data_IF_401254241837
#
_entry.id   IF_401254241837
#
_cell.length_a   1.000
_cell.length_b   1.000
_cell.length_c   1.000
_cell.angle_alpha   90.00
_cell.angle_beta   90.00
_cell.angle_gamma   90.00
#
_symmetry.space_group_name_H-M   'P 1'
#
loop_
_entity.id
_entity.type
_entity.pdbx_description
1 polymer ?
#
# COMPACT_ATOMS: atom_id res chain seq x y z
N UNK A 1 -19.15 38.92 16.66
CA UNK A 1 -19.01 39.10 17.88
C UNK A 1 -20.67 38.80 18.28
N UNK A 2 -19.99 37.56 19.50
CA UNK A 2 -21.29 37.29 20.04
C UNK A 2 -22.06 36.25 19.30
N UNK A 3 -22.33 34.38 20.31
CA UNK A 3 -21.63 33.73 20.93
C UNK A 3 -22.70 32.54 21.17
N UNK A 4 -22.20 31.89 21.79
CA UNK A 4 -22.62 30.68 21.86
C UNK A 4 -24.17 29.90 21.85
N UNK A 5 -24.54 28.53 21.60
CA UNK A 5 -24.83 27.68 22.56
C UNK A 5 -24.28 25.82 22.20
N UNK A 6 -23.36 25.90 22.81
CA UNK A 6 -23.56 24.19 22.92
C UNK A 6 -24.75 23.44 22.92
N UNK A 7 -24.58 22.64 22.36
CA UNK A 7 -25.41 21.57 22.92
C UNK A 7 -24.62 19.96 23.10
N UNK A 8 -24.27 19.82 23.91
CA UNK A 8 -24.10 18.27 24.85
C UNK A 8 -25.04 17.20 24.18
N UNK A 9 -25.22 16.28 23.48
CA UNK A 9 -25.39 15.10 23.17
C UNK A 9 -24.55 13.96 22.91
N UNK A 10 -24.49 13.42 24.25
CA UNK A 10 -24.08 11.87 24.55
C UNK A 10 -23.98 11.17 23.49
N UNK A 11 -22.38 10.57 24.38
CA UNK A 11 -21.99 9.27 23.71
C UNK A 11 -22.60 8.11 22.56
N UNK A 12 -21.68 8.81 21.66
CA UNK A 12 -21.45 7.77 20.45
C UNK A 12 -20.91 6.41 21.13
N UNK A 13 -21.65 5.44 21.31
CA UNK A 13 -21.36 4.19 21.55
C UNK A 13 -20.72 3.47 20.37
N UNK A 14 -19.29 3.46 20.37
CA UNK A 14 -18.40 2.76 19.52
C UNK A 14 -18.91 1.50 20.16
N UNK A 15 -19.40 0.97 18.66
CA UNK A 15 -19.73 -0.65 18.91
C UNK A 15 -18.53 -1.44 18.59
N UNK A 16 -18.07 -1.93 19.69
CA UNK A 16 -17.03 -3.00 20.06
C UNK A 16 -17.53 -4.54 19.65
N UNK A 17 -16.90 -5.06 18.63
CA UNK A 17 -17.64 -6.17 18.20
C UNK A 17 -16.85 -7.22 19.32
N UNK A 18 -17.33 -7.45 19.71
CA UNK A 18 -17.00 -8.71 21.18
C UNK A 18 -17.08 -9.46 20.35
N UNK A 19 -16.53 -10.22 19.88
CA UNK A 19 -15.80 -11.52 19.13
C UNK A 19 -16.42 -12.27 20.44
N UNK A 20 -17.42 -13.28 20.06
CA UNK A 20 -18.03 -14.35 21.01
C UNK A 20 -16.39 -15.24 20.88
N UNK A 21 -16.73 -15.39 22.49
CA UNK A 21 -15.50 -16.82 22.92
C UNK A 21 -16.42 -17.82 22.81
N UNK A 22 -15.14 -18.47 21.68
CA UNK A 22 -15.79 -19.87 21.26
C UNK A 22 -15.15 -20.38 22.50
N UNK A 23 -16.25 -21.28 23.25
CA UNK A 23 -15.67 -22.50 24.32
C UNK A 23 -15.46 -23.14 23.62
N UNK A 24 -13.97 -23.79 23.23
CA UNK A 24 -13.20 -24.97 22.89
C UNK A 24 -12.21 -25.50 23.79
N UNK A 25 -12.57 -26.56 24.38
CA UNK A 25 -11.51 -26.69 25.54
C UNK A 25 -10.07 -27.11 25.37
N UNK A 26 -9.23 -26.94 26.48
CA UNK A 26 -8.10 -27.21 26.70
C UNK A 26 -6.79 -26.90 25.61
N UNK A 27 -6.70 -26.06 25.44
CA UNK A 27 -5.24 -25.65 24.38
C UNK A 27 -4.50 -24.91 25.49
N UNK A 28 -3.67 -26.10 25.56
CA UNK A 28 -1.86 -25.55 26.50
C UNK A 28 -1.96 -23.43 26.46
N UNK A 29 -2.09 -22.92 27.11
CA UNK A 29 -1.74 -21.37 27.24
C UNK A 29 0.30 -21.09 27.04
N UNK A 30 -0.05 -20.89 25.98
CA UNK A 30 1.57 -20.94 25.64
C UNK A 30 1.88 -19.42 25.57
N UNK A 31 3.39 -18.92 25.65
CA UNK A 31 4.36 -18.32 25.73
C UNK A 31 3.44 -16.59 25.30
N UNK A 32 3.00 -16.83 23.92
CA UNK A 32 3.07 -15.99 22.93
C UNK A 32 1.14 -15.61 22.86
N UNK A 33 0.79 -16.53 23.64
CA UNK A 33 -0.91 -16.31 23.82
C UNK A 33 -1.18 -14.65 24.25
N UNK A 34 0.18 -14.36 25.33
CA UNK A 34 -0.34 -12.89 25.97
C UNK A 34 0.15 -11.77 25.18
N UNK A 35 0.66 -12.15 23.99
CA UNK A 35 1.44 -10.93 23.36
C UNK A 35 0.79 -10.46 22.24
N UNK A 36 -0.75 -10.73 21.77
CA UNK A 36 -1.98 -9.98 21.26
C UNK A 36 -2.68 -9.44 21.76
N UNK A 37 -3.26 -8.76 22.41
CA UNK A 37 -4.38 -8.09 22.84
C UNK A 37 -4.71 -6.70 22.74
N UNK A 38 -4.27 -6.02 21.47
CA UNK A 38 -4.15 -5.06 21.04
C UNK A 38 -5.41 -5.07 20.04
N UNK A 39 -6.34 -4.19 20.78
CA UNK A 39 -7.64 -3.87 19.54
C UNK A 39 -7.43 -2.87 18.52
N UNK A 40 -7.54 -3.44 17.08
CA UNK A 40 -8.12 -2.75 15.98
C UNK A 40 -9.41 -2.28 16.01
N UNK A 41 -9.61 -0.80 15.76
CA UNK A 41 -10.87 -0.23 15.83
C UNK A 41 -11.14 -0.15 14.42
N UNK A 42 -12.20 -0.17 13.98
CA UNK A 42 -12.86 -0.29 12.38
C UNK A 42 -12.81 1.19 12.31
N UNK A 43 -12.47 2.66 12.72
CA UNK A 43 -12.27 3.92 13.02
C UNK A 43 -10.43 3.61 12.51
N UNK A 44 -10.13 2.50 12.82
CA UNK A 44 -8.46 2.93 12.17
C UNK A 44 -8.23 2.78 10.80
N UNK A 45 -9.15 1.75 9.78
CA UNK A 45 -9.49 1.78 8.67
C UNK A 45 -9.68 3.27 8.26
N UNK A 46 -9.36 3.53 7.24
CA UNK A 46 -9.83 5.12 6.49
C UNK A 46 -11.34 5.38 6.14
N UNK A 47 -11.80 3.76 6.17
CA UNK A 47 -13.21 3.58 5.39
C UNK A 47 -14.25 3.92 6.26
N UNK A 48 -14.70 4.69 5.61
CA UNK A 48 -16.33 4.91 6.43
C UNK A 48 -17.26 3.82 7.30
N UNK A 49 -18.21 3.66 7.67
CA UNK A 49 -18.97 2.58 8.60
C UNK A 49 -19.65 2.24 7.03
N UNK A 50 -19.72 2.75 6.18
CA UNK A 50 -20.97 2.11 4.75
C UNK A 50 -19.58 1.59 4.11
N UNK A 51 -18.27 1.51 4.06
CA UNK A 51 -17.42 0.92 3.27
C UNK A 51 -17.03 -0.60 3.70
N UNK A 52 -17.15 -0.50 4.75
CA UNK A 52 -16.61 -1.97 5.37
C UNK A 52 -17.25 -2.42 5.76
N UNK A 53 -17.86 -4.25 5.08
CA UNK A 53 -18.55 -5.42 5.89
C UNK A 53 -18.21 -5.76 7.50
N UNK A 54 -18.85 -6.53 8.03
CA UNK A 54 -18.56 -6.67 9.52
C UNK A 54 -17.41 -8.15 9.11
N UNK A 55 -18.02 -8.69 8.22
CA UNK A 55 -16.71 -10.42 7.93
C UNK A 55 -15.50 -9.75 7.23
N UNK A 56 -15.54 -8.85 6.29
CA UNK A 56 -14.68 -8.11 6.22
C UNK A 56 -13.50 -7.54 7.41
N UNK A 57 -14.31 -6.90 8.55
CA UNK A 57 -13.86 -6.74 9.72
C UNK A 57 -13.40 -7.44 10.13
N UNK A 58 -14.13 -8.58 10.41
CA UNK A 58 -13.26 -9.48 11.29
C UNK A 58 -11.77 -10.42 10.12
N UNK A 59 -12.01 -10.47 9.12
CA UNK A 59 -10.88 -11.23 8.44
C UNK A 59 -9.27 -9.65 8.09
N UNK A 60 -10.04 -8.81 8.48
CA UNK A 60 -9.05 -7.54 8.67
C UNK A 60 -8.34 -7.54 10.07
N UNK A 61 -9.35 -8.11 11.22
CA UNK A 61 -8.72 -8.30 12.38
C UNK A 61 -7.70 -9.83 12.81
N UNK A 62 -8.35 -10.47 11.64
CA UNK A 62 -7.54 -12.05 11.70
C UNK A 62 -6.24 -11.66 11.18
N UNK A 63 -5.88 -10.28 10.37
CA UNK A 63 -3.97 -10.33 10.28
C UNK A 63 -3.93 -9.66 11.25
N UNK A 64 -3.02 -9.99 12.01
CA UNK A 64 -2.73 -9.63 13.26
C UNK A 64 -1.20 -10.16 13.57
N UNK A 65 -0.72 -9.88 14.72
CA UNK A 65 0.29 -10.45 15.30
C UNK A 65 0.31 -11.90 15.82
N UNK A 66 -1.28 -12.07 15.66
CA UNK A 66 -1.60 -13.77 16.33
C UNK A 66 -1.15 -14.58 15.26
N UNK A 67 -1.62 -14.27 14.17
CA UNK A 67 -1.21 -15.10 12.79
C UNK A 67 -0.56 -15.15 12.23
N UNK A 68 0.65 -14.20 12.43
CA UNK A 68 2.44 -14.64 12.45
C UNK A 68 2.89 -15.28 12.95
N UNK A 69 2.68 -15.05 14.51
CA UNK A 69 3.12 -16.23 15.76
C UNK A 69 2.69 -17.70 15.32
N UNK A 70 1.32 -17.66 15.25
CA UNK A 70 0.98 -19.06 15.19
C UNK A 70 1.57 -19.51 13.92
N UNK A 71 2.14 -18.98 12.38
CA UNK A 71 3.13 -19.68 11.75
C UNK A 71 3.78 -20.21 12.28
N UNK A 72 5.02 -18.72 12.75
CA UNK A 72 5.83 -19.31 13.70
C UNK A 72 5.57 -20.39 14.61
N UNK A 73 5.39 -20.40 15.28
CA UNK A 73 4.78 -21.20 16.47
C UNK A 73 4.78 -23.17 15.06
N UNK A 74 3.71 -22.91 14.30
CA UNK A 74 3.76 -23.85 13.55
C UNK A 74 4.70 -24.49 13.20
N UNK A 75 5.79 -23.53 12.73
CA UNK A 75 6.96 -24.06 12.51
C UNK A 75 8.44 -24.47 13.59
N UNK A 76 8.02 -24.32 14.22
CA UNK A 76 8.37 -24.88 16.03
C UNK A 76 8.11 -26.47 16.17
N UNK A 77 7.06 -26.95 15.58
CA UNK A 77 6.74 -28.22 15.92
C UNK A 77 7.56 -29.30 14.98
N UNK A 78 7.39 -30.75 15.28
CA UNK A 78 8.18 -31.41 14.90
C UNK A 78 7.58 -31.79 13.78
N UNK A 79 6.37 -31.61 13.40
CA UNK A 79 5.70 -32.33 12.25
C UNK A 79 6.22 -31.17 10.74
N UNK A 80 6.84 -31.51 9.87
CA UNK A 80 7.84 -30.68 8.90
C UNK A 80 6.39 -30.19 7.72
N UNK A 81 6.07 -31.33 7.56
CA UNK A 81 4.93 -31.50 6.33
C UNK A 81 3.99 -30.01 6.16
N UNK A 82 3.97 -29.82 8.18
CA UNK A 82 2.76 -28.54 7.98
C UNK A 82 3.78 -27.13 7.90
N UNK A 83 4.99 -27.23 7.67
CA UNK A 83 5.93 -25.90 8.12
C UNK A 83 5.57 -25.50 6.91
N UNK A 84 6.24 -23.88 6.86
CA UNK A 84 5.84 -23.18 5.73
C UNK A 84 6.88 -21.81 5.60
N UNK A 85 7.56 -21.51 4.80
CA UNK A 85 8.56 -20.94 4.11
C UNK A 85 7.70 -19.38 4.47
N UNK A 86 8.58 -18.81 5.71
CA UNK A 86 7.95 -17.54 6.10
C UNK A 86 8.89 -16.34 4.84
N UNK A 87 8.12 -15.57 4.49
CA UNK A 87 8.59 -14.59 3.45
C UNK A 87 7.86 -12.92 4.36
N UNK A 88 9.06 -12.22 4.60
CA UNK A 88 8.36 -10.66 4.83
C UNK A 88 8.86 -9.61 3.60
N UNK A 89 7.74 -8.91 3.20
CA UNK A 89 8.32 -8.21 2.15
C UNK A 89 7.65 -6.45 2.83
N UNK A 90 9.30 -5.94 3.02
CA UNK A 90 8.63 -4.49 3.58
C UNK A 90 8.88 -3.27 2.64
N UNK A 91 7.33 -2.73 2.82
CA UNK A 91 7.25 -1.14 1.99
C UNK A 91 8.24 0.17 2.73
N UNK A 92 9.04 0.41 1.35
CA UNK A 92 10.28 1.99 1.89
C UNK A 92 9.62 2.83 2.65
N UNK A 93 8.34 2.70 2.34
CA UNK A 93 7.43 3.88 3.27
C UNK A 93 7.57 3.39 4.86
N UNK A 94 7.67 2.50 5.50
CA UNK A 94 7.70 1.86 6.90
C UNK A 94 8.88 2.35 7.21
N UNK A 95 10.21 1.93 5.90
CA UNK A 95 11.06 2.22 6.88
C UNK A 95 11.49 3.12 7.67
N UNK A 96 11.22 4.70 7.45
CA UNK A 96 11.30 5.78 8.01
C UNK A 96 10.66 6.10 9.65
N UNK A 97 9.51 5.21 9.48
CA UNK A 97 9.36 5.44 10.98
C UNK A 97 10.19 4.33 11.88
N UNK A 98 10.62 3.11 11.31
CA UNK A 98 11.54 2.60 12.38
C UNK A 98 12.71 3.34 12.94
N UNK A 99 13.35 3.93 11.52
CA UNK A 99 14.54 5.16 11.55
C UNK A 99 14.48 6.32 12.72
N UNK A 100 13.17 6.84 12.45
CA UNK A 100 13.04 8.49 13.24
C UNK A 100 12.71 7.37 15.02
N UNK A 101 11.78 6.53 14.58
CA UNK A 101 11.84 6.29 16.35
C UNK A 101 12.55 5.16 17.32
N UNK A 102 13.93 4.76 16.31
CA UNK A 102 14.84 4.49 17.42
C UNK A 102 16.28 4.99 16.78
N UNK A 103 16.55 6.57 15.97
CA UNK A 103 17.08 7.42 15.97
C UNK A 103 18.44 6.47 14.75
N UNK A 104 17.86 5.73 13.95
CA UNK A 104 18.78 5.20 13.16
C UNK A 104 18.85 5.78 11.86
N UNK A 105 19.73 5.51 10.83
CA UNK A 105 19.48 5.75 9.34
C UNK A 105 19.04 4.84 9.01
N UNK A 106 18.23 5.23 7.55
CA UNK A 106 17.46 4.24 6.98
C UNK A 106 18.15 2.88 6.93
N UNK A 107 19.20 2.96 6.26
CA UNK A 107 19.80 1.77 5.96
C UNK A 107 20.30 0.26 7.31
N UNK A 108 20.69 1.42 8.42
CA UNK A 108 20.74 0.50 10.04
C UNK A 108 19.33 -0.02 10.23
N UNK A 109 17.92 0.95 9.94
CA UNK A 109 17.10 0.82 10.26
C UNK A 109 16.83 -0.73 9.47
N UNK A 110 16.36 -0.80 7.94
CA UNK A 110 16.42 -2.02 7.32
C UNK A 110 17.09 -2.93 7.74
N UNK A 111 18.13 -3.16 8.04
CA UNK A 111 19.26 -4.16 8.29
C UNK A 111 18.63 -4.70 9.73
N UNK A 112 18.65 -3.81 10.52
CA UNK A 112 17.76 -3.97 12.22
C UNK A 112 16.60 -4.66 12.37
N UNK A 113 15.70 -4.04 11.04
CA UNK A 113 14.47 -4.39 11.27
C UNK A 113 14.65 -6.44 10.42
N UNK A 114 15.53 -6.23 9.39
CA UNK A 114 15.70 -7.59 8.95
C UNK A 114 16.43 -8.66 10.02
N UNK A 115 17.40 -8.25 10.46
CA UNK A 115 17.63 -9.18 11.57
C UNK A 115 17.17 -9.63 12.48
N UNK A 116 16.12 -8.79 13.04
CA UNK A 116 15.15 -8.85 14.39
C UNK A 116 14.06 -10.21 13.76
N UNK A 117 13.52 -9.32 12.57
CA UNK A 117 12.41 -11.00 12.14
C UNK A 117 12.75 -12.23 11.80
N UNK A 118 14.46 -12.10 11.05
CA UNK A 118 15.22 -13.27 10.93
C UNK A 118 15.23 -14.32 12.39
N UNK A 119 15.02 -13.13 13.50
CA UNK A 119 15.97 -13.72 14.62
C UNK A 119 14.16 -14.16 15.66
N UNK A 120 13.36 -13.89 14.61
CA UNK A 120 11.89 -14.49 15.38
C UNK A 120 11.89 -15.67 14.12
N UNK A 121 12.31 -16.05 13.26
CA UNK A 121 12.34 -17.39 12.18
C UNK A 121 11.63 -17.13 10.98
N UNK A 122 11.59 -16.01 10.79
CA UNK A 122 11.37 -15.10 9.34
C UNK A 122 12.58 -15.65 8.54
N UNK A 123 12.61 -16.72 7.26
CA UNK A 123 12.70 -17.13 6.30
C UNK A 123 14.35 -15.94 5.53
N UNK A 124 12.65 -15.10 4.88
CA UNK A 124 13.39 -14.22 3.96
C UNK A 124 12.62 -13.06 4.02
N UNK A 125 13.48 -11.57 3.97
CA UNK A 125 12.99 -10.63 4.13
C UNK A 125 13.28 -9.81 2.67
N UNK A 126 12.42 -9.50 2.00
CA UNK A 126 12.45 -8.64 0.84
C UNK A 126 12.26 -7.37 0.95
N UNK A 127 12.56 -5.98 0.20
CA UNK A 127 11.84 -4.63 -0.15
C UNK A 127 10.72 -4.74 -0.98
N UNK A 128 9.82 -3.97 -0.88
CA UNK A 128 9.05 -3.59 -2.38
C UNK A 128 9.44 -2.82 -3.46
N UNK A 129 10.63 -2.01 -3.50
CA UNK A 129 10.93 -1.21 -4.34
C UNK A 129 11.09 -1.65 -5.93
N UNK A 130 11.29 -2.88 -5.86
CA UNK A 130 11.10 -3.47 -6.89
C UNK A 130 9.85 -3.87 -7.87
N UNK A 131 8.84 -3.97 -7.23
CA UNK A 131 7.42 -4.01 -7.22
C UNK A 131 7.04 -2.71 -7.73
N UNK A 132 7.32 -1.29 -6.78
CA UNK A 132 7.24 -0.54 -7.24
C UNK A 132 7.62 -0.23 -8.60
N UNK A 133 8.48 -0.30 -8.79
CA UNK A 133 9.17 -0.36 -10.46
C UNK A 133 7.97 -0.68 -11.25
N UNK A 134 7.61 -1.76 -11.38
CA UNK A 134 6.93 -2.65 -12.00
C UNK A 134 5.38 -1.59 -12.25
N UNK A 135 5.10 -1.22 -10.85
CA UNK A 135 3.30 -0.73 -10.50
C UNK A 135 4.06 0.92 -11.69
N UNK A 136 4.73 1.23 -11.36
CA UNK A 136 5.19 2.71 -11.98
C UNK A 136 4.97 2.50 -13.56
N UNK A 137 5.34 1.76 -13.80
CA UNK A 137 6.11 1.62 -15.60
C UNK A 137 4.96 1.26 -16.18
N UNK A 138 3.56 -0.11 -15.28
CA UNK A 138 2.74 -0.22 -16.20
C UNK A 138 1.28 1.02 -15.80
N UNK A 139 1.57 2.01 -14.59
CA UNK A 139 0.35 3.13 -15.07
C UNK A 139 1.02 4.01 -15.89
N UNK A 140 2.65 4.20 -16.15
CA UNK A 140 3.00 5.24 -17.23
C UNK A 140 2.37 4.66 -18.66
N UNK A 141 2.85 3.43 -19.29
CA UNK A 141 2.57 2.86 -20.04
C UNK A 141 0.77 2.92 -20.66
N UNK A 142 -0.01 2.66 -19.19
CA UNK A 142 -1.50 2.93 -19.51
C UNK A 142 -2.00 4.09 -19.43
N UNK A 143 -1.28 5.23 -19.14
CA UNK A 143 -1.82 6.43 -19.13
C UNK A 143 -1.49 6.90 -20.49
N UNK A 144 -0.35 6.89 -21.33
CA UNK A 144 -0.22 7.14 -22.23
C UNK A 144 -0.86 6.49 -23.53
N UNK A 145 -1.45 5.48 -23.46
CA UNK A 145 -2.55 4.77 -23.98
C UNK A 145 -3.55 5.27 -23.87
N UNK A 146 -4.32 5.46 -22.76
CA UNK A 146 -5.56 5.88 -22.55
C UNK A 146 -5.33 7.46 -23.16
N UNK A 147 -4.49 8.55 -22.89
CA UNK A 147 -4.11 9.72 -23.37
C UNK A 147 -4.66 9.55 -25.30
N UNK A 148 -3.98 8.53 -25.75
CA UNK A 148 -3.90 8.31 -27.32
C UNK A 148 -5.01 8.05 -28.12
N UNK A 149 -6.08 7.02 -26.94
CA UNK A 149 -7.52 6.60 -27.34
C UNK A 149 -8.58 7.71 -27.00
N UNK A 150 -8.36 8.97 -26.52
CA UNK A 150 -9.04 9.79 -25.34
C UNK A 150 -10.16 10.38 -25.91
N UNK A 151 -9.86 10.49 -27.44
CA UNK A 151 -11.22 10.98 -28.71
C UNK A 151 -12.11 9.45 -29.15
N UNK A 152 -11.63 7.92 -28.97
CA UNK A 152 -11.86 6.95 -29.18
C UNK A 152 -12.89 6.36 -28.00
N UNK A 153 -12.34 6.37 -26.98
CA UNK A 153 -13.06 5.54 -25.86
C UNK A 153 -13.60 6.89 -24.51
N UNK A 154 -14.81 6.72 -24.44
CA UNK A 154 -15.39 7.37 -23.77
C UNK A 154 -14.60 7.68 -22.40
N UNK A 155 -14.07 6.54 -21.67
CA UNK A 155 -14.10 6.56 -20.88
C UNK A 155 -12.56 6.50 -20.14
N UNK A 156 -11.59 6.57 -21.49
CA UNK A 156 -10.05 7.03 -21.47
C UNK A 156 -9.69 7.83 -20.50
N UNK A 157 -10.36 9.21 -20.28
CA UNK A 157 -9.77 10.09 -19.54
C UNK A 157 -11.14 10.44 -18.96
N UNK A 158 -10.74 10.64 -17.44
CA UNK A 158 -9.48 11.02 -16.81
C UNK A 158 -8.91 9.93 -16.06
N UNK A 159 -7.75 9.22 -15.93
CA UNK A 159 -7.02 8.29 -15.45
C UNK A 159 -6.87 8.28 -13.64
N UNK A 160 -7.44 7.81 -12.91
CA UNK A 160 -7.02 7.73 -11.68
C UNK A 160 -5.91 6.81 -11.41
N UNK A 161 -5.30 7.18 -10.05
CA UNK A 161 -4.21 6.39 -9.11
C UNK A 161 -4.82 5.13 -8.61
N UNK A 162 -4.23 3.92 -9.43
CA UNK A 162 -5.11 2.76 -8.59
C UNK A 162 -3.93 2.34 -6.46
N UNK A 163 -2.77 2.73 -6.35
CA UNK A 163 -1.80 2.44 -5.63
C UNK A 163 -2.33 2.56 -4.56
N UNK A 164 -3.78 2.92 -3.98
CA UNK A 164 -4.29 3.45 -2.49
C UNK A 164 -5.68 2.47 -2.59
N UNK A 165 -5.39 1.46 -1.32
CA UNK A 165 -6.68 0.63 -0.92
C UNK A 165 -7.33 1.28 -0.59
N UNK A 166 -7.56 2.36 0.12
CA UNK A 166 -8.75 3.14 0.84
C UNK A 166 -9.02 4.12 -0.44
N UNK A 167 -8.87 4.42 -1.27
CA UNK A 167 -9.14 5.37 -2.25
C UNK A 167 -9.69 4.02 -3.30
N UNK A 168 -9.27 2.52 -3.72
CA UNK A 168 -10.31 1.94 -4.31
C UNK A 168 -11.32 1.68 -3.98
N UNK A 169 -11.56 1.17 -2.44
CA UNK A 169 -12.71 1.17 -1.61
C UNK A 169 -13.69 2.04 -1.59
N UNK A 170 -12.89 3.40 -1.48
CA UNK A 170 -13.98 4.14 -1.64
C UNK A 170 -14.78 4.18 -3.38
N UNK A 171 -13.68 4.26 -3.94
CA UNK A 171 -14.12 4.34 -5.24
C UNK A 171 -15.27 3.00 -5.77
N UNK A 172 -15.18 2.07 -5.67
CA UNK A 172 -15.89 0.97 -5.88
C UNK A 172 -17.50 0.57 -5.04
N UNK A 173 -17.22 1.26 -4.21
CA UNK A 173 -18.47 1.05 -2.79
C UNK A 173 -19.52 2.06 -3.07
N UNK A 174 -18.66 3.66 -2.75
CA UNK A 174 -20.01 4.51 -3.01
C UNK A 174 -19.52 5.49 -4.42
N UNK A 175 -18.57 5.48 -5.44
CA UNK A 175 -18.63 6.18 -6.46
C UNK A 175 -19.06 4.92 -7.60
N UNK A 176 -18.99 3.79 -7.51
CA UNK A 176 -19.48 2.35 -8.64
C UNK A 176 -19.18 3.13 -10.04
N UNK A 177 -19.70 3.19 -10.81
CA UNK A 177 -19.65 3.26 -12.39
C UNK A 177 -19.43 4.72 -12.29
N UNK A 178 -18.94 5.45 -11.77
CA UNK A 178 -18.51 6.74 -12.09
C UNK A 178 -16.95 7.04 -11.88
N UNK A 179 -16.78 6.11 -11.68
CA UNK A 179 -14.72 6.35 -11.65
C UNK A 179 -14.04 4.91 -11.14
N UNK A 180 -14.99 3.31 -11.76
CA UNK A 180 -14.57 2.31 -11.61
C UNK A 180 -13.63 2.47 -13.09
N UNK A 181 -14.02 2.58 -14.22
CA UNK A 181 -13.39 2.40 -15.83
C UNK A 181 -12.42 3.20 -15.95
N UNK A 182 -11.99 4.32 -15.29
CA UNK A 182 -10.91 5.08 -14.86
C UNK A 182 -10.00 5.32 -13.92
N UNK A 183 -10.00 3.81 -13.21
CA UNK A 183 -8.90 3.51 -12.68
C UNK A 183 -8.11 2.99 -13.18
N UNK A 184 -6.60 3.29 -13.00
CA UNK A 184 -5.58 2.33 -13.75
C UNK A 184 -5.46 1.05 -13.29
N UNK A 185 -6.02 0.14 -14.39
CA UNK A 185 -5.50 -1.21 -13.63
C UNK A 185 -4.31 -1.96 -13.31
N UNK A 186 -3.15 -0.72 -13.43
CA UNK A 186 -1.76 -1.56 -12.48
C UNK A 186 -1.93 -2.14 -11.29
N UNK A 187 -1.51 -3.51 -10.57
CA UNK A 187 -2.29 -3.55 -9.52
C UNK A 187 -0.70 -2.37 -8.59
N UNK A 188 -1.17 -2.65 -7.20
CA UNK A 188 -0.24 -1.47 -6.24
C UNK A 188 1.14 -2.04 -5.92
N UNK A 189 2.08 -1.82 -5.42
CA UNK A 189 3.15 -2.40 -5.11
C UNK A 189 3.52 -3.92 -4.66
N UNK A 190 2.05 -3.74 -3.09
CA UNK A 190 1.96 -4.91 -2.33
C UNK A 190 1.57 -6.08 -3.46
N UNK A 191 0.82 -5.56 -3.88
CA UNK A 191 0.15 -7.19 -5.01
C UNK A 191 0.90 -7.73 -6.11
N UNK A 192 1.62 -6.55 -6.71
CA UNK A 192 3.11 -7.21 -7.42
C UNK A 192 4.20 -8.09 -6.61
N UNK A 193 4.01 -7.47 -5.49
CA UNK A 193 5.21 -8.33 -4.90
C UNK A 193 4.72 -9.56 -4.43
N UNK A 194 4.00 -9.39 -3.86
CA UNK A 194 2.94 -11.04 -4.10
C UNK A 194 3.56 -11.67 -5.31
N UNK A 195 2.70 -11.60 -6.62
CA UNK A 195 3.08 -12.47 -7.45
C UNK A 195 4.71 -12.33 -7.90
N UNK A 196 5.00 -11.73 -7.53
CA UNK A 196 6.78 -11.83 -7.73
C UNK A 196 7.13 -13.42 -6.00
N UNK A 197 6.66 -12.71 -4.81
CA UNK A 197 7.24 -13.72 -4.05
C UNK A 197 6.72 -15.10 -4.40
N UNK A 198 5.29 -15.37 -4.47
CA UNK A 198 4.67 -16.54 -4.54
C UNK A 198 4.68 -17.34 -6.11
N UNK A 199 5.41 -16.45 -7.31
CA UNK A 199 5.35 -16.56 -9.02
C UNK A 199 6.52 -16.71 -9.28
N UNK A 200 7.34 -16.04 -9.41
CA UNK A 200 9.40 -15.89 -9.20
C UNK A 200 9.96 -16.78 -8.61
N UNK A 201 9.33 -15.89 -7.21
CA UNK A 201 10.78 -16.68 -6.30
C UNK A 201 10.13 -18.10 -5.99
N UNK A 202 9.27 -18.28 -5.76
CA UNK A 202 8.51 -20.10 -5.49
C UNK A 202 9.51 -20.70 -6.29
N UNK A 203 9.41 -20.41 -7.84
CA UNK A 203 9.21 -21.08 -8.99
C UNK A 203 11.11 -21.35 -9.08
N UNK A 204 12.18 -19.86 -8.26
CA UNK A 204 13.38 -20.17 -7.90
C UNK A 204 13.42 -20.82 -7.47
N UNK A 205 12.77 -21.33 -6.22
CA UNK A 205 13.38 -21.80 -4.74
C UNK A 205 12.65 -23.19 -5.08
N UNK A 206 12.16 -23.64 -6.31
CA UNK A 206 11.15 -25.15 -6.09
C UNK A 206 10.33 -25.60 -4.92
N UNK A 207 9.45 -24.46 -4.95
CA UNK A 207 8.42 -24.06 -4.08
C UNK A 207 7.33 -24.13 -4.86
N UNK A 208 6.32 -24.98 -3.74
CA UNK A 208 4.65 -24.39 -4.81
C UNK A 208 4.54 -23.26 -4.01
N UNK A 209 3.72 -22.38 -4.37
CA UNK A 209 3.31 -21.41 -3.70
C UNK A 209 2.60 -21.44 -2.07
N UNK A 210 1.69 -22.17 -2.56
CA UNK A 210 0.72 -22.50 -1.01
C UNK A 210 2.19 -22.76 0.38
N UNK A 211 2.88 -23.12 0.32
CA UNK A 211 4.22 -23.68 0.87
C UNK A 211 4.93 -21.96 1.25
N UNK A 212 4.79 -20.83 0.94
CA UNK A 212 4.94 -19.75 1.15
C UNK A 212 3.91 -18.98 2.08
N UNK A 213 4.40 -18.45 3.43
CA UNK A 213 3.50 -17.55 4.03
C UNK A 213 4.05 -16.43 4.10
N UNK A 214 3.08 -15.06 2.70
CA UNK A 214 3.86 -13.98 2.46
C UNK A 214 3.23 -13.21 3.28
N UNK A 215 4.10 -12.65 4.29
CA UNK A 215 3.78 -11.31 5.10
C UNK A 215 4.16 -9.72 4.09
N UNK A 216 3.49 -8.77 4.08
CA UNK A 216 3.88 -7.60 4.20
C UNK A 216 3.95 -6.52 5.24
N UNK A 217 4.90 -5.90 5.83
CA UNK A 217 5.36 -4.74 6.69
C UNK A 217 4.53 -3.47 6.10
N UNK A 218 3.63 -2.79 6.73
CA UNK A 218 3.03 -1.53 5.30
C UNK A 218 2.39 -0.68 6.32
N UNK A 219 2.92 0.85 6.36
CA UNK A 219 2.68 1.70 6.87
C UNK A 219 1.13 2.05 7.03
N UNK A 220 0.04 1.21 6.55
CA UNK A 220 -1.63 1.64 6.47
C UNK A 220 -2.41 0.14 6.94
N UNK A 221 -3.32 0.07 7.65
CA UNK A 221 -4.10 -0.97 7.33
C UNK A 221 -5.13 -1.25 6.53
N UNK A 222 -5.31 -0.37 5.53
CA UNK A 222 -6.38 -0.67 3.94
C UNK A 222 -5.83 -1.65 3.46
N UNK A 223 -4.28 -1.62 3.55
CA UNK A 223 -3.34 -2.93 2.64
C UNK A 223 -3.46 -4.64 3.15
N UNK A 224 -4.22 -4.24 4.74
CA UNK A 224 -4.57 -6.00 5.06
C UNK A 224 -6.02 -5.64 4.05
N UNK A 225 -7.30 -4.69 3.87
CA UNK A 225 -7.99 -4.80 3.26
C UNK A 225 -7.94 -5.23 1.56
N UNK A 226 -6.93 -5.06 0.98
CA UNK A 226 -6.51 -5.45 -0.08
C UNK A 226 -5.68 -6.59 -0.19
N UNK A 227 -5.27 -6.83 0.89
CA UNK A 227 -5.23 -8.47 0.53
C UNK A 227 -6.04 -9.38 0.41
N UNK A 228 -7.01 -9.13 1.18
CA UNK A 228 -8.64 -10.03 1.46
C UNK A 228 -9.25 -9.92 -0.33
N UNK A 229 -8.68 -9.20 -1.02
CA UNK A 229 -9.40 -9.16 -2.29
C UNK A 229 -9.31 -10.41 -3.10
N UNK A 230 -10.58 -11.17 -3.18
CA UNK A 230 -10.79 -12.38 -4.13
C UNK A 230 -10.06 -12.30 -5.20
N UNK A 231 -9.86 -10.72 -6.50
CA UNK A 231 -8.71 -10.96 -7.30
C UNK A 231 -7.75 -11.37 -7.31
N UNK A 232 -6.94 -11.56 -5.83
CA UNK A 232 -5.68 -11.90 -5.35
C UNK A 232 -5.71 -13.15 -4.93
N UNK A 233 -6.55 -13.75 -5.21
CA UNK A 233 -6.37 -15.44 -5.04
C UNK A 233 -6.35 -16.05 -6.36
N UNK A 234 -5.09 -16.73 -6.14
CA UNK A 234 -4.89 -18.09 -6.88
C UNK A 234 -5.42 -19.31 -6.99
N UNK A 235 -6.24 -19.61 -7.57
CA UNK A 235 -6.65 -20.55 -7.61
C UNK A 235 -6.39 -22.29 -7.83
N UNK A 236 -5.52 -21.69 -8.73
CA UNK A 236 -4.34 -22.94 -9.39
C UNK A 236 -3.40 -23.09 -7.92
N UNK A 237 -2.92 -22.45 -6.99
CA UNK A 237 -2.54 -23.09 -5.48
C UNK A 237 -3.18 -22.76 -4.22
N UNK A 238 -4.81 -22.37 -4.38
CA UNK A 238 -5.79 -22.74 -3.68
C UNK A 238 -4.70 -21.34 -2.06
N UNK A 239 -4.45 -20.16 -2.58
CA UNK A 239 -3.21 -19.59 -2.01
C UNK A 239 -3.94 -17.63 -2.55
N UNK A 240 -3.58 -17.20 -1.57
CA UNK A 240 -4.00 -15.72 -1.78
C UNK A 240 -2.34 -15.22 -2.49
N UNK A 241 -1.90 -14.45 -3.12
CA UNK A 241 -0.67 -13.44 -3.27
C UNK A 241 -0.08 -12.82 -2.14
N UNK A 242 -1.01 -12.67 -1.02
CA UNK A 242 -0.45 -12.02 0.48
C UNK A 242 -1.19 -12.26 0.89
N UNK A 243 -0.68 -13.32 2.68
CA UNK A 243 -1.51 -14.02 3.41
C UNK A 243 -1.50 -12.96 4.42
N UNK A 244 -0.79 -11.80 4.88
CA UNK A 244 -0.83 -11.39 5.83
C UNK A 244 -0.60 -9.73 5.78
N UNK A 245 -0.80 -8.99 6.53
CA UNK A 245 -0.30 -7.46 6.49
C UNK A 245 -0.35 -7.04 7.61
N UNK A 246 1.28 -6.85 8.35
CA UNK A 246 1.50 -6.18 9.43
C UNK A 246 1.25 -4.85 9.61
N UNK A 247 0.90 -3.56 10.29
CA UNK A 247 1.46 -2.50 9.92
C UNK A 247 2.80 -1.90 10.63
N UNK A 248 3.53 -0.98 10.10
CA UNK A 248 4.53 -0.62 10.90
C UNK A 248 4.55 -0.77 12.26
N UNK A 249 3.52 0.15 13.10
CA UNK A 249 3.10 0.02 14.66
C UNK A 249 3.02 -1.39 15.06
N UNK A 250 1.86 -2.34 14.11
CA UNK A 250 1.92 -3.71 15.06
C UNK A 250 3.60 -4.41 15.03
N UNK A 251 4.65 -4.22 14.13
CA UNK A 251 5.92 -5.03 14.07
C UNK A 251 6.49 -3.72 15.77
N UNK A 252 6.46 -2.52 15.45
CA UNK A 252 7.00 -2.45 16.84
C UNK A 252 6.56 -2.43 18.07
N UNK A 253 5.20 -2.94 18.19
CA UNK A 253 4.30 -3.29 18.75
C UNK A 253 4.86 -4.79 19.72
N UNK A 254 5.19 -5.75 18.81
CA UNK A 254 5.86 -6.98 18.87
C UNK A 254 7.47 -6.52 19.70
N UNK A 255 7.79 -5.89 18.99
CA UNK A 255 9.48 -5.19 19.23
C UNK A 255 9.42 -4.89 20.79
N UNK A 256 8.80 -3.83 21.04
CA UNK A 256 8.36 -3.36 22.59
C UNK A 256 7.81 -4.81 23.67
N UNK A 257 7.04 -5.49 23.07
CA UNK A 257 6.85 -6.88 23.87
C UNK A 257 7.79 -7.73 23.84
N UNK A 258 8.87 -7.46 23.11
CA UNK A 258 9.97 -8.77 23.39
C UNK A 258 11.11 -7.96 23.93
N UNK A 259 10.65 -6.69 24.53
CA UNK A 259 12.26 -5.46 25.14
C UNK A 259 12.95 -5.65 24.46
N UNK A 260 13.04 -5.66 22.83
CA UNK A 260 14.04 -5.56 22.15
C UNK A 260 14.62 -4.04 22.10
N UNK A 261 16.17 -3.99 22.22
CA UNK A 261 16.65 -2.85 21.90
C UNK A 261 17.16 -3.09 20.63
N UNK A 262 17.00 -2.34 19.85
CA UNK A 262 17.49 -2.05 18.07
C UNK A 262 18.60 -1.97 17.97
N UNK A 263 19.64 -1.60 18.98
CA UNK A 263 20.94 -1.39 19.09
C UNK A 263 21.94 -3.24 19.44
N UNK A 264 20.99 -3.96 20.00
CA UNK A 264 21.63 -4.98 20.38
C UNK A 264 21.18 -6.33 19.42
N UNK A 265 20.09 -5.87 18.12
CA UNK A 265 19.38 -6.68 17.03
C UNK A 265 20.57 -6.67 16.05
N UNK A 266 21.68 -7.76 15.68
CA UNK A 266 21.80 -7.85 14.44
C UNK A 266 21.67 -7.24 13.04
N UNK A 267 22.79 -6.62 12.65
CA UNK A 267 22.58 -5.73 10.82
C UNK A 267 22.27 -7.43 10.14
N UNK A 268 21.56 -7.38 9.55
CA UNK A 268 21.50 -8.29 8.40
C UNK A 268 21.08 -7.94 7.40
N UNK A 269 21.89 -8.03 6.29
CA UNK A 269 20.95 -7.08 4.72
C UNK A 269 19.69 -8.17 4.83
N UNK A 270 18.80 -6.93 3.72
CA UNK A 270 17.76 -7.37 3.00
C UNK A 270 18.29 -8.41 2.25
N UNK A 271 17.17 -8.96 1.59
CA UNK A 271 17.34 -10.50 0.61
C UNK A 271 16.91 -9.83 -0.58
N UNK A 272 17.40 -10.28 -1.59
CA UNK A 272 16.87 -10.36 -3.53
C UNK A 272 16.61 -11.19 -3.65
N UNK A 273 15.40 -10.75 -4.45
CA UNK A 273 14.68 -11.93 -5.61
C UNK A 273 15.78 -12.63 -6.30
N UNK A 274 17.18 -11.77 -6.30
CA UNK A 274 18.31 -12.31 -7.64
C UNK A 274 19.44 -12.77 -6.90
N UNK A 275 19.89 -13.69 -7.03
CA UNK A 275 21.07 -14.77 -6.36
C UNK A 275 22.64 -13.42 -6.90
N UNK A 276 22.32 -12.79 -7.91
CA UNK A 276 23.54 -11.55 -8.24
C UNK A 276 23.66 -10.43 -7.47
N UNK A 277 22.76 -9.75 -7.70
CA UNK A 277 22.42 -9.03 -6.66
C UNK A 277 22.86 -8.89 -5.07
N UNK A 278 24.31 -8.34 -4.94
CA UNK A 278 24.99 -8.05 -3.82
C UNK A 278 24.03 -6.35 -2.75
N UNK A 279 24.45 -6.89 -1.49
CA UNK A 279 23.69 -6.05 -0.78
C UNK A 279 23.80 -4.19 -1.28
N UNK A 280 22.01 -3.91 -1.28
CA UNK A 280 22.35 -2.15 -2.10
C UNK A 280 21.87 -1.76 -0.86
N UNK A 281 21.85 -0.01 -1.36
CA UNK A 281 21.46 0.66 0.06
C UNK A 281 19.94 0.52 -0.37
N UNK A 282 19.02 1.16 0.53
CA UNK A 282 17.52 1.85 0.68
C UNK A 282 17.42 2.49 -0.41
N UNK A 283 16.86 2.62 -1.67
CA UNK A 283 16.38 3.86 -2.49
C UNK A 283 15.04 4.07 -2.38
N UNK A 284 14.54 5.23 -3.17
CA UNK A 284 12.93 5.35 -3.55
C UNK A 284 12.76 5.81 -4.66
N UNK A 285 11.50 5.67 -5.41
CA UNK A 285 11.23 6.76 -6.06
C UNK A 285 11.34 8.27 -6.13
N UNK A 286 11.50 8.89 -7.18
CA UNK A 286 11.00 9.93 -7.48
C UNK A 286 9.68 10.57 -6.51
N UNK A 287 9.30 11.61 -5.81
CA UNK A 287 8.51 11.67 -5.04
C UNK A 287 8.41 12.01 -3.34
N UNK A 288 7.55 13.20 -2.83
CA UNK A 288 8.33 13.58 -1.73
C UNK A 288 7.72 12.55 -0.14
N UNK A 289 6.38 12.26 -0.59
CA UNK A 289 5.62 11.29 0.60
C UNK A 289 4.92 9.71 0.28
N UNK A 290 5.39 9.80 -0.98
CA UNK A 290 4.64 8.14 -1.45
C UNK A 290 5.97 7.89 -2.89
N UNK A 291 5.52 6.72 -2.86
CA UNK A 291 6.24 6.40 -4.64
C UNK A 291 5.76 7.81 -5.86
N UNK A 292 5.57 8.65 -5.79
CA UNK A 292 5.72 9.74 -6.83
C UNK A 292 5.22 9.35 -8.30
N UNK A 293 3.45 8.45 -8.04
CA UNK A 293 3.45 8.07 -9.70
C UNK A 293 2.97 9.37 -10.48
N UNK A 294 2.41 10.61 -9.95
CA UNK A 294 2.46 11.91 -10.68
C UNK A 294 3.55 12.45 -11.25
N UNK A 295 4.71 12.32 -10.43
CA UNK A 295 5.55 12.64 -11.36
C UNK A 295 6.46 11.67 -12.39
N UNK A 296 6.08 10.54 -12.03
CA UNK A 296 6.77 9.36 -12.95
C UNK A 296 5.95 9.47 -14.17
N UNK A 297 4.43 9.55 -13.93
CA UNK A 297 3.80 9.54 -15.22
C UNK A 297 3.49 10.86 -15.96
N UNK A 298 4.09 12.11 -15.10
CA UNK A 298 3.58 13.05 -15.82
C UNK A 298 5.31 13.37 -17.07
N UNK A 299 6.41 13.04 -15.86
CA UNK A 299 7.47 12.99 -16.86
C UNK A 299 7.68 12.31 -18.04
N UNK A 300 7.26 10.49 -18.07
CA UNK A 300 7.31 9.75 -19.04
C UNK A 300 6.11 10.23 -20.55
N UNK A 301 4.67 10.80 -19.86
CA UNK A 301 3.97 11.39 -20.64
C UNK A 301 4.49 12.58 -21.68
N UNK A 302 5.16 13.11 -20.52
CA UNK A 302 5.38 14.61 -21.56
C UNK A 302 6.78 14.23 -22.39
N UNK A 303 7.70 13.18 -22.86
CA UNK A 303 8.36 13.11 -23.58
C UNK A 303 7.91 12.07 -24.32
N UNK A 304 6.83 10.82 -24.46
CA UNK A 304 6.26 10.18 -25.11
C UNK A 304 5.82 11.21 -25.88
N UNK A 305 4.61 11.84 -25.32
CA UNK A 305 3.27 12.11 -26.02
C UNK A 305 3.71 13.74 -26.88
N UNK A 306 4.59 14.53 -26.39
CA UNK A 306 5.01 15.31 -26.93
C UNK A 306 6.42 16.09 -27.23
N UNK A 307 7.46 15.09 -26.93
CA UNK A 307 8.83 14.89 -26.95
C UNK A 307 9.67 15.89 -26.14
N UNK A 308 8.81 16.14 -25.11
CA UNK A 308 9.40 17.30 -24.21
C UNK A 308 10.17 16.27 -22.87
N UNK A 309 11.25 16.78 -22.54
CA UNK A 309 12.44 16.52 -21.53
C UNK A 309 11.82 17.12 -20.25
N UNK A 310 11.30 16.90 -19.38
CA UNK A 310 10.73 17.06 -17.98
C UNK A 310 11.85 16.96 -16.75
N UNK A 311 12.69 17.84 -16.60
CA UNK A 311 13.52 17.55 -15.49
C UNK A 311 12.94 17.62 -13.94
N UNK A 312 12.03 19.00 -13.85
CA UNK A 312 11.81 19.41 -12.82
C UNK A 312 10.18 19.82 -12.73
N UNK A 313 9.27 19.05 -11.70
CA UNK A 313 8.06 19.53 -12.10
C UNK A 313 7.83 20.63 -10.98
N UNK A 314 6.83 21.89 -11.45
CA UNK A 314 6.30 22.49 -10.47
C UNK A 314 5.05 22.04 -9.86
N UNK A 315 4.49 22.11 -8.74
CA UNK A 315 3.41 21.83 -7.88
C UNK A 315 2.90 22.98 -7.65
N UNK A 316 1.30 23.31 -8.21
CA UNK A 316 0.76 24.18 -7.82
C UNK A 316 -0.39 24.12 -6.74
N UNK A 317 -0.11 24.03 -5.39
CA UNK A 317 -1.11 24.23 -4.68
C UNK A 317 -2.27 24.91 -4.42
N UNK A 318 -3.23 24.32 -4.80
CA UNK A 318 -4.78 24.51 -4.98
C UNK A 318 -5.30 25.52 -3.50
N UNK A 319 -6.21 24.55 -2.80
CA UNK A 319 -7.11 25.05 -1.80
C UNK A 319 -6.21 24.86 -0.35
N UNK A 320 -5.36 23.70 -0.51
CA UNK A 320 -4.27 23.21 0.25
C UNK A 320 -3.04 22.56 0.02
N UNK A 321 -2.43 22.56 1.14
CA UNK A 321 -0.89 21.63 1.01
C UNK A 321 -1.56 20.04 0.25
N UNK A 322 -1.97 19.53 0.52
CA UNK A 322 -2.99 18.02 -0.30
C UNK A 322 -3.29 17.82 -1.47
N UNK A 323 -3.79 18.94 -1.77
CA UNK A 323 -4.60 19.48 -3.34
C UNK A 323 -3.62 20.07 -4.12
N UNK A 324 -2.63 19.60 -5.34
CA UNK A 324 -1.71 20.06 -6.28
C UNK A 324 -1.82 19.81 -7.34
N UNK A 325 -1.34 20.94 -7.83
CA UNK A 325 -2.06 20.47 -9.70
C UNK A 325 -0.06 20.62 -10.07
N UNK A 326 -0.48 20.14 -11.49
CA UNK A 326 1.02 20.18 -12.45
C UNK A 326 0.93 20.40 -13.68
N UNK A 327 1.17 21.45 -14.57
CA UNK A 327 0.45 21.51 -15.96
C UNK A 327 1.77 21.44 -16.90
N UNK A 328 1.59 20.63 -18.29
CA UNK A 328 2.75 21.02 -19.42
C UNK A 328 1.47 21.67 -20.31
N UNK A 329 2.54 22.95 -20.72
CA UNK A 329 2.03 23.81 -21.62
C UNK A 329 2.82 23.65 -22.86
N UNK A 330 2.70 23.38 -24.56
CA UNK A 330 3.26 23.53 -25.38
C UNK A 330 2.14 24.30 -26.44
N UNK A 331 3.00 25.06 -27.35
CA UNK A 331 2.44 25.89 -28.00
C UNK A 331 1.20 27.21 -27.46
N UNK A 332 1.33 27.27 -26.42
CA UNK A 332 0.06 28.21 -25.58
C UNK A 332 -0.96 27.74 -25.32
N UNK A 333 -1.00 25.88 -25.02
CA UNK A 333 -2.21 25.36 -24.78
C UNK A 333 -1.55 24.02 -23.17
N UNK A 334 -2.48 24.08 -23.11
CA UNK A 334 -2.12 23.04 -21.71
C UNK A 334 -2.43 21.81 -22.08
N UNK A 335 -1.60 20.80 -22.65
CA UNK A 335 -1.50 19.52 -23.21
C UNK A 335 -1.71 18.64 -21.68
N UNK A 336 -0.64 18.87 -20.88
CA UNK A 336 -1.39 18.02 -19.65
C UNK A 336 -1.39 18.79 -18.61
N UNK A 337 -2.68 18.00 -17.29
CA UNK A 337 -2.76 18.85 -16.62
C UNK A 337 -3.12 17.60 -15.47
N UNK A 338 -2.47 17.42 -14.00
CA UNK A 338 -2.41 16.59 -13.68
C UNK A 338 -2.42 16.92 -11.99
N UNK A 339 -2.85 16.07 -10.95
CA UNK A 339 -3.52 16.67 -10.08
C UNK A 339 -3.04 15.25 -8.99
N UNK A 340 -2.47 16.20 -7.42
CA UNK A 340 -2.27 15.28 -6.56
C UNK A 340 -3.49 15.22 -5.52
N UNK A 341 -4.10 14.45 -5.07
CA UNK A 341 -5.74 14.84 -4.16
C UNK A 341 -5.71 13.65 -2.75
N UNK A 342 -4.75 14.29 -1.96
CA UNK A 342 -4.52 13.64 -0.70
C UNK A 342 -5.98 13.67 0.26
N UNK A 343 -6.27 12.66 1.27
CA UNK A 343 -6.95 13.38 2.25
C UNK A 343 -8.59 12.89 1.77
N UNK A 344 -9.44 12.38 2.16
CA UNK A 344 -10.63 12.30 1.64
C UNK A 344 -11.20 13.49 1.84
N UNK A 345 -11.72 14.39 2.46
CA UNK A 345 -12.01 15.80 1.87
C UNK A 345 -11.71 16.51 0.97
N UNK A 346 -10.17 16.30 -0.07
CA UNK A 346 -9.45 16.71 -1.00
C UNK A 346 -10.61 15.74 -2.36
N UNK A 347 -10.78 14.29 -2.08
CA UNK A 347 -11.15 13.34 -3.13
C UNK A 347 -12.43 13.58 -3.15
N UNK A 348 -13.25 14.11 -1.69
CA UNK A 348 -14.53 13.84 -2.35
C UNK A 348 -14.86 15.44 -3.20
N UNK A 349 -13.85 16.32 -2.31
CA UNK A 349 -14.10 17.66 -3.45
C UNK A 349 -13.94 17.96 -5.03
N UNK A 350 -13.06 16.66 -4.98
CA UNK A 350 -12.57 16.34 -6.18
C UNK A 350 -14.17 15.73 -7.35
N UNK A 351 -14.22 14.58 -6.82
CA UNK A 351 -15.73 14.18 -7.34
C UNK A 351 -16.88 14.57 -7.30
N UNK A 352 -17.36 15.88 -6.42
CA UNK A 352 -17.83 16.64 -6.76
C UNK A 352 -17.59 17.36 -7.94
N UNK A 353 -16.53 17.63 -8.36
CA UNK A 353 -16.39 18.37 -9.93
C UNK A 353 -16.15 17.51 -10.99
N UNK A 354 -16.23 16.35 -10.82
CA UNK A 354 -16.25 15.19 -11.38
C UNK A 354 -17.78 15.23 -11.87
N UNK A 355 -18.68 14.33 -11.27
CA UNK A 355 -20.35 14.81 -11.20
C UNK A 355 -21.13 15.91 -11.78
N UNK A 356 -19.77 17.11 -11.48
CA UNK A 356 -20.70 18.44 -12.44
C UNK A 356 -20.13 18.54 -13.77
N UNK A 357 -19.15 18.34 -14.29
CA UNK A 357 -18.78 17.93 -15.65
C UNK A 357 -17.65 18.93 -15.61
N UNK A 358 -17.38 19.62 -14.51
CA UNK A 358 -15.95 20.54 -14.33
C UNK A 358 -14.47 19.76 -14.01
N UNK A 359 -14.29 18.78 -14.61
CA UNK A 359 -13.40 17.89 -14.72
C UNK A 359 -12.05 18.16 -15.70
N UNK A 360 -11.23 18.67 -15.48
CA UNK A 360 -10.00 19.33 -16.27
C UNK A 360 -8.72 18.52 -16.33
N UNK A 361 -8.58 17.28 -15.43
CA UNK A 361 -7.49 16.37 -15.14
C UNK A 361 -7.33 15.50 -15.94
N UNK A 362 -6.19 14.97 -16.74
CA UNK A 362 -6.32 13.77 -17.37
C UNK A 362 -5.34 12.81 -16.50
N UNK A 363 -4.83 13.19 -15.18
CA UNK A 363 -4.55 12.44 -14.12
C UNK A 363 -4.72 12.70 -13.12
N UNK A 364 -5.42 11.87 -12.26
CA UNK A 364 -4.75 12.36 -10.54
C UNK A 364 -4.54 11.41 -9.89
N UNK A 365 -3.50 11.26 -9.06
CA UNK A 365 -3.16 10.96 -7.81
C UNK A 365 -3.74 10.67 -6.45
N UNK A 366 -4.41 9.72 -6.35
CA UNK A 366 -5.31 9.52 -5.02
C UNK A 366 -5.10 9.01 -4.16
N UNK A 367 -4.39 9.76 -2.94
CA UNK A 367 -4.25 8.75 -1.57
C UNK A 367 -5.48 9.72 -0.17
N UNK A 368 -5.99 8.41 -0.01
CA UNK A 368 -6.48 8.37 1.34
C UNK A 368 -6.22 9.06 2.23
N UNK A 369 -4.48 9.11 3.01
CA UNK A 369 -4.54 9.93 4.18
C UNK A 369 -4.14 11.02 3.39
N UNK A 370 -4.12 12.22 4.14
CA UNK A 370 -3.45 13.44 4.16
C UNK A 370 -2.02 13.23 4.42
N UNK A 371 -1.26 13.96 3.68
CA UNK A 371 0.10 13.57 3.72
C UNK A 371 1.13 12.38 3.18
N UNK A 372 0.04 11.61 2.22
CA UNK A 372 0.25 10.46 1.09
C UNK A 372 0.94 8.80 2.94
N UNK A 373 1.52 8.22 1.94
CA UNK A 373 1.60 6.82 2.69
C UNK A 373 2.37 7.05 4.12
N UNK A 374 3.70 8.13 4.15
CA UNK A 374 4.15 8.53 5.54
C UNK A 374 3.37 8.59 6.41
N UNK A 375 2.21 9.32 6.34
CA UNK A 375 0.73 9.43 7.37
C UNK A 375 0.08 8.41 7.48
N UNK A 376 0.13 7.09 7.02
CA UNK A 376 -0.52 5.88 7.13
C UNK A 376 -0.82 5.81 8.74
N UNK A 377 -2.10 5.70 9.00
CA UNK A 377 -2.89 5.22 10.23
C UNK A 377 -2.15 3.66 10.56
N UNK A 378 -1.10 3.08 9.90
CA UNK A 378 -0.43 2.04 10.95
C UNK A 378 0.51 2.37 11.21
N UNK A 379 1.27 3.91 11.40
CA UNK A 379 2.12 4.10 11.65
C UNK A 379 2.36 5.38 12.73
N UNK A 380 3.21 6.00 13.33
CA UNK A 380 3.16 7.23 13.73
C UNK A 380 2.10 7.92 13.98
N UNK A 381 1.23 7.21 15.25
CA UNK A 381 0.03 7.47 16.33
C UNK A 381 -0.07 7.61 17.63
N UNK A 382 -0.16 8.55 18.27
CA UNK A 382 -0.35 8.73 19.47
C UNK A 382 -1.36 7.28 20.69
N UNK A 383 -1.32 7.27 21.67
CA UNK A 383 -1.87 6.24 21.96
C UNK A 383 -3.43 6.42 22.25
N UNK A 384 -3.55 8.27 21.65
CA UNK A 384 -4.86 8.35 21.30
C UNK A 384 -5.45 8.61 20.13
N UNK A 385 -4.30 7.27 19.51
CA UNK A 385 -4.89 7.23 17.70
C UNK A 385 -4.95 8.71 16.69
N UNK A 386 -4.16 9.75 17.58
CA UNK A 386 -4.26 11.19 16.42
C UNK A 386 -2.88 10.89 15.89
N UNK A 387 -2.31 11.24 14.85
CA UNK A 387 -0.85 11.73 13.77
C UNK A 387 -0.33 11.79 15.22
N UNK A 388 0.92 11.37 15.20
CA UNK A 388 1.97 12.04 15.74
C UNK A 388 3.20 13.22 15.11
N UNK A 389 2.67 14.09 15.31
CA UNK A 389 3.24 15.40 14.19
C UNK A 389 4.95 15.48 14.27
N UNK A 390 5.26 15.09 15.66
CA UNK A 390 6.87 14.76 15.85
C UNK A 390 7.54 13.91 15.04
N UNK A 391 6.82 13.07 15.48
CA UNK A 391 7.74 11.75 14.66
C UNK A 391 7.46 11.81 13.15
N UNK A 392 6.00 12.18 12.33
CA UNK A 392 5.89 11.99 11.31
C UNK A 392 7.10 13.25 10.57
N UNK A 393 7.14 14.77 11.39
CA UNK A 393 8.16 15.03 10.66
C UNK A 393 9.72 15.01 11.12
N UNK A 394 10.24 13.91 11.44
CA UNK A 394 11.13 13.05 11.40
C UNK A 394 11.25 11.83 10.41
N UNK A 395 10.26 11.46 10.62
CA UNK A 395 10.08 10.93 9.06
C UNK A 395 10.43 11.50 7.89
N UNK A 396 9.67 12.30 7.44
CA UNK A 396 9.70 12.97 6.45
C UNK A 396 11.07 13.54 5.96
N UNK A 397 11.69 13.87 6.95
CA UNK A 397 12.92 14.27 6.66
C UNK A 397 13.90 13.25 6.56
N UNK A 398 13.52 12.47 7.49
CA UNK A 398 14.59 10.90 6.81
C UNK A 398 14.38 10.08 5.40
N UNK A 399 12.83 10.41 4.87
CA UNK A 399 12.72 9.95 3.42
C UNK A 399 13.12 10.97 2.34
N UNK A 400 13.19 12.12 2.93
CA UNK A 400 13.37 12.90 1.76
C UNK A 400 15.33 12.61 1.42
N UNK A 401 15.84 12.53 2.57
CA UNK A 401 17.19 12.14 2.29
C UNK A 401 17.53 10.74 1.90
N UNK A 402 16.54 9.79 1.66
CA UNK A 402 16.78 8.75 0.70
C UNK A 402 17.34 8.61 -0.39
N UNK A 403 18.46 8.22 -1.08
CA UNK A 403 18.08 8.41 -2.42
C UNK A 403 17.66 8.37 -3.80
N UNK A 404 17.05 8.60 -4.72
CA UNK A 404 16.45 8.68 -5.59
C UNK A 404 16.61 7.68 -6.83
N UNK A 405 16.21 6.33 -7.20
CA UNK A 405 16.31 5.84 -7.91
C UNK A 405 14.71 5.98 -9.43
N UNK A 406 15.47 5.74 -10.85
CA UNK A 406 13.90 6.02 -11.61
C UNK A 406 13.87 4.43 -11.65
N UNK A 407 12.87 3.97 -12.18
CA UNK A 407 12.04 2.55 -12.19
C UNK A 407 12.83 2.23 -13.67
N UNK A 408 12.92 2.96 -14.94
CA UNK A 408 13.64 2.43 -15.63
C UNK A 408 15.05 1.98 -16.17
N UNK A 409 15.67 2.47 -14.81
CA UNK A 409 17.28 2.17 -14.49
C UNK A 409 17.22 1.15 -14.42
N UNK A 410 16.61 0.36 -13.26
CA UNK A 410 16.23 -0.93 -13.31
C UNK A 410 16.49 -1.92 -13.87
N UNK A 411 17.67 -2.46 -14.17
CA UNK A 411 18.12 -3.73 -15.20
C UNK A 411 17.49 -5.13 -15.04
N UNK A 412 16.87 -5.13 -13.88
CA UNK A 412 16.27 -6.06 -13.00
C UNK A 412 14.98 -6.27 -13.66
N UNK A 413 14.33 -4.93 -13.74
CA UNK A 413 12.78 -5.22 -13.65
C UNK A 413 12.98 -5.51 -15.52
N UNK A 414 13.72 -4.90 -16.16
CA UNK A 414 13.89 -5.55 -17.66
C UNK A 414 14.06 -6.97 -17.99
N UNK A 415 15.13 -7.29 -17.32
CA UNK A 415 15.17 -8.83 -17.49
C UNK A 415 14.29 -9.64 -16.84
N UNK A 416 13.21 -9.19 -15.76
CA UNK A 416 12.14 -9.86 -15.46
C UNK A 416 10.54 -9.78 -16.60
N UNK A 417 10.66 -8.61 -17.01
CA UNK A 417 9.84 -8.66 -18.06
C UNK A 417 10.00 -9.26 -19.81
N UNK A 418 11.48 -9.69 -19.39
CA UNK A 418 11.65 -10.47 -20.85
C UNK A 418 11.56 -12.08 -20.50
N UNK A 419 12.63 -12.65 -19.15
CA UNK A 419 12.58 -13.68 -18.57
C UNK A 419 11.37 -14.61 -18.26
N UNK A 420 10.75 -14.03 -17.39
CA UNK A 420 9.62 -13.86 -16.91
C UNK A 420 7.98 -13.79 -17.45
N UNK A 421 8.28 -12.26 -17.51
CA UNK A 421 6.62 -12.08 -18.29
C UNK A 421 6.90 -12.38 -19.61
N UNK A 422 7.62 -12.61 -20.29
CA UNK A 422 7.17 -13.08 -21.53
C UNK A 422 7.08 -11.79 -22.59
N UNK A 423 7.87 -10.67 -21.98
CA UNK A 423 7.56 -10.19 -22.26
C UNK A 423 6.70 -8.47 -21.90
N UNK A 424 6.53 -7.21 -22.28
CA UNK A 424 5.86 -6.38 -22.00
C UNK A 424 4.47 -6.17 -22.30
N UNK A 425 4.52 -6.83 -23.56
CA UNK A 425 3.16 -6.59 -24.08
C UNK A 425 2.34 -8.34 -23.95
N UNK A 426 2.65 -9.24 -22.87
CA UNK A 426 2.63 -10.55 -22.99
C UNK A 426 1.16 -10.40 -22.45
N UNK A 427 0.35 -11.31 -22.49
CA UNK A 427 -0.63 -11.88 -21.22
C UNK A 427 -0.68 -12.34 -19.78
N UNK A 428 0.85 -12.50 -19.53
CA UNK A 428 1.32 -12.84 -18.48
C UNK A 428 1.56 -11.83 -17.39
N UNK A 429 1.64 -10.59 -18.38
CA UNK A 429 1.98 -9.11 -17.85
C UNK A 429 0.48 -9.05 -17.43
N UNK A 430 -0.61 -8.79 -18.25
CA UNK A 430 -2.05 -8.62 -17.45
C UNK A 430 -2.47 -9.19 -16.58
N UNK A 431 -2.25 -10.56 -16.43
CA UNK A 431 -2.28 -11.75 -15.75
C UNK A 431 -1.69 -11.54 -14.19
N UNK A 432 -0.31 -10.77 -14.19
CA UNK A 432 0.62 -11.05 -13.54
C UNK A 432 0.53 -9.69 -12.80
N UNK A 433 0.60 -8.29 -13.37
CA UNK A 433 0.54 -6.96 -12.94
C UNK A 433 -0.67 -6.11 -12.71
N UNK A 434 -1.38 -6.62 -13.84
CA UNK A 434 -2.59 -5.48 -13.57
C UNK A 434 -3.84 -6.70 -12.98
N UNK A 435 -5.23 -5.68 -12.93
CA UNK A 435 -6.51 -5.68 -11.87
C UNK A 435 -7.19 -5.09 -12.53
N UNK A 436 -8.67 -5.65 -12.53
CA UNK A 436 -9.58 -4.62 -12.80
C UNK A 436 -10.41 -4.21 -11.17
N UNK A 437 -11.36 -3.23 -11.41
CA UNK A 437 -12.29 -2.57 -10.42
C UNK A 437 -14.01 -2.53 -10.99
N UNK A 438 -14.54 -3.24 -10.00
CA UNK A 438 -16.07 -3.76 -10.54
C UNK A 438 -16.90 -2.69 -9.70
N UNK A 439 -17.98 -1.93 -9.66
CA UNK A 439 -18.81 -1.44 -9.01
C UNK A 439 -19.40 -2.25 -7.88
N UNK A 440 -19.55 -2.44 -6.41
CA UNK A 440 -20.02 -3.63 -5.82
C UNK A 440 -21.39 -3.27 -5.69
N UNK A 441 -22.47 -4.28 -6.06
CA UNK A 441 -23.79 -4.38 -6.81
C UNK A 441 -24.14 -4.83 -4.69
N UNK A 442 -24.08 -3.56 -3.96
CA UNK A 442 -25.26 -3.57 -3.16
C UNK A 442 -26.67 -3.46 -3.47
N UNK A 443 -27.47 -4.44 -2.50
CA UNK A 443 -28.83 -4.50 -2.48
C UNK A 443 -29.63 -3.09 -1.94
N UNK A 444 -29.98 -3.00 -2.61
CA UNK A 444 -30.29 -1.12 -2.46
C UNK A 444 -30.59 -1.06 -0.67
N UNK A 445 -29.80 -0.10 -0.39
CA UNK A 445 -30.70 0.84 0.47
C UNK A 445 -30.39 2.10 0.36
N UNK A 446 -30.86 2.71 -0.17
CA UNK A 446 -30.89 4.63 -0.70
C UNK A 446 -30.80 5.18 0.60
N UNK A 447 -30.38 4.91 1.30
CA UNK A 447 -29.95 6.52 2.76
C UNK A 447 -28.92 7.38 1.82
N UNK A 448 -30.18 8.75 1.75
CA UNK A 448 -29.47 9.56 1.86
C UNK A 448 -28.43 9.87 3.19
N UNK A 449 -27.03 9.96 2.32
CA UNK A 449 -26.09 9.85 3.51
C UNK A 449 -25.95 11.93 4.41
N UNK A 450 -27.06 11.73 4.88
CA UNK A 450 -26.42 12.72 5.92
C UNK A 450 -25.69 12.93 6.72
N UNK A 451 -23.89 13.53 6.90
CA UNK A 451 -23.42 13.82 7.72
C UNK A 451 -24.08 15.14 8.80
#
# INVERSE_FOLDING_TARGET
QECSKKQKNDDTQSTSVDALSSNDGSEEKNEFDTVANAKIFLSDCLACDSCMTLEEGARVFQQNQKEFFRILNLNKKCDTSKHKVLAVSICPQSLPYFAAKFSLSVNEAAKRLCGFLKSLGVHYVFDTTIAADFSILESQREFVQRYQRRNQEEHALPMFASACPGWIRYAERVLTNLVTSHICTAKSPQQIMGSLVKGYFARQQNLSPDKIFHVVVAPCYDKKLEALREDFYTALYNSPEVDCVLTSGEVAQIMEQKNVSMKDVAEVAVDSLFDDLKEGDVVRHDGKRSDGYLEHIFKHAAKELFGMDVKEITYKALKNKDFQEVTLEKDGETVLRFAAAYGFRNIQNMVLKLKKGKFLYHFVEVLACPGGCLNGKGQAQTEDGKPDRALLAQMEEVYTAIPVRLPETNLYVQKMYQDWLEGMDSKKVQDTLHTTYSAVNQTTSSLDIKW
#
